data_IF_728714084024
#
_entry.id   IF_728714084024
#
_cell.length_a   1.000
_cell.length_b   1.000
_cell.length_c   1.000
_cell.angle_alpha   90.00
_cell.angle_beta   90.00
_cell.angle_gamma   90.00
#
_symmetry.space_group_name_H-M   'P 1'
#
loop_
_entity.id
_entity.type
_entity.pdbx_description
1 polymer ?
#
# COMPACT_ATOMS: atom_id res chain seq x y z
N UNK A 1 9.67 10.28 -3.37
CA UNK A 1 9.65 11.10 -2.67
C UNK A 1 8.58 10.66 -1.49
N UNK A 2 8.36 9.58 -0.10
CA UNK A 2 7.87 9.70 0.55
C UNK A 2 7.53 10.52 1.58
N UNK A 3 6.35 11.41 1.32
CA UNK A 3 6.56 12.59 2.47
C UNK A 3 5.65 11.77 4.11
N UNK A 4 6.28 11.69 4.78
CA UNK A 4 5.52 11.56 6.11
C UNK A 4 5.11 12.66 7.33
N UNK A 5 3.97 13.15 6.70
CA UNK A 5 3.63 14.07 7.96
C UNK A 5 2.31 13.51 9.33
N UNK A 6 2.95 14.67 9.84
CA UNK A 6 3.01 14.36 11.03
C UNK A 6 1.29 14.36 12.07
N UNK A 7 0.58 13.73 11.06
CA UNK A 7 -0.96 13.21 11.06
C UNK A 7 -0.78 11.72 11.03
N UNK A 8 -1.70 11.30 11.99
CA UNK A 8 -1.26 9.53 12.51
C UNK A 8 -2.68 9.24 11.10
N UNK A 9 -3.11 10.01 10.37
CA UNK A 9 -4.33 9.61 9.24
C UNK A 9 -4.35 9.52 7.85
N UNK A 10 -3.23 9.49 7.44
CA UNK A 10 -2.85 9.31 6.14
C UNK A 10 -1.38 8.95 5.27
N UNK A 11 -1.65 8.31 4.76
CA UNK A 11 0.07 7.79 4.01
C UNK A 11 -0.21 8.85 2.89
N UNK A 12 1.10 8.87 2.27
CA UNK A 12 1.59 9.75 0.66
C UNK A 12 2.37 9.28 -0.09
N UNK A 13 2.16 8.71 -1.42
CA UNK A 13 3.35 8.83 -2.31
C UNK A 13 3.78 9.82 -3.49
N UNK A 14 4.47 10.25 -3.59
CA UNK A 14 5.11 10.65 -4.99
C UNK A 14 5.87 10.43 -5.73
N UNK A 15 5.37 10.22 -6.88
CA UNK A 15 6.33 9.47 -8.47
C UNK A 15 7.33 10.32 -8.99
N UNK A 16 6.93 11.74 -9.01
CA UNK A 16 7.48 12.56 -9.27
C UNK A 16 9.12 13.23 -9.23
N UNK A 17 9.85 12.79 -9.61
CA UNK A 17 11.17 13.19 -9.67
C UNK A 17 11.39 14.35 -10.61
N UNK A 18 11.30 15.51 -10.23
CA UNK A 18 11.76 16.63 -11.00
C UNK A 18 13.51 16.71 -10.51
N UNK A 19 14.53 16.92 -11.56
CA UNK A 19 15.87 17.35 -11.13
C UNK A 19 16.02 18.76 -10.38
N UNK A 20 15.52 19.05 -8.94
CA UNK A 20 15.62 20.21 -8.93
C UNK A 20 17.38 20.48 -8.22
N UNK A 21 18.23 21.33 -9.31
CA UNK A 21 19.44 22.10 -8.93
C UNK A 21 18.67 23.18 -7.91
N UNK A 22 18.76 23.39 -6.75
CA UNK A 22 18.56 24.52 -6.04
C UNK A 22 19.54 24.15 -4.23
N UNK A 23 20.82 24.48 -4.10
CA UNK A 23 21.33 25.12 -2.97
C UNK A 23 20.56 25.48 -2.30
N UNK A 24 20.44 24.97 -1.03
CA UNK A 24 20.56 25.75 -0.13
C UNK A 24 21.09 24.81 1.74
N UNK A 25 22.00 25.42 1.87
CA UNK A 25 23.10 25.00 3.02
C UNK A 25 22.17 25.46 4.53
N UNK A 26 21.66 24.51 5.24
CA UNK A 26 21.40 24.87 6.85
C UNK A 26 22.61 24.13 7.46
N UNK A 27 23.55 24.71 8.09
CA UNK A 27 24.27 24.11 9.06
C UNK A 27 23.50 24.51 10.52
N UNK A 28 23.67 22.93 10.89
CA UNK A 28 23.56 22.64 12.14
C UNK A 28 24.49 22.69 13.17
N UNK A 29 24.55 23.42 14.19
CA UNK A 29 25.00 23.39 15.35
C UNK A 29 24.90 22.93 16.48
N UNK A 30 26.09 22.07 16.47
CA UNK A 30 26.09 20.75 17.54
C UNK A 30 26.21 21.10 18.81
N UNK A 31 25.54 20.56 19.93
CA UNK A 31 25.60 20.67 21.02
C UNK A 31 25.53 19.46 21.78
N UNK A 32 26.87 18.40 22.18
CA UNK A 32 27.43 18.02 22.89
C UNK A 32 26.34 18.00 24.42
N UNK A 33 25.75 16.94 25.16
CA UNK A 33 26.30 16.63 26.72
C UNK A 33 26.08 15.11 26.68
N UNK A 34 26.91 14.64 27.95
CA UNK A 34 27.53 13.43 28.38
C UNK A 34 26.12 12.82 29.46
N UNK A 35 26.41 11.26 29.53
CA UNK A 35 25.92 10.33 30.39
C UNK A 35 24.94 10.97 31.69
N UNK A 36 24.60 9.99 32.51
CA UNK A 36 24.76 9.22 33.74
C UNK A 36 23.77 7.74 33.51
N UNK A 37 24.41 6.44 33.96
CA UNK A 37 23.81 5.62 34.31
C UNK A 37 23.69 5.65 35.46
N UNK A 38 21.89 4.74 36.12
CA UNK A 38 21.57 4.13 37.25
C UNK A 38 20.65 2.75 37.03
N UNK A 39 21.18 1.73 38.18
CA UNK A 39 20.57 0.53 38.21
C UNK A 39 19.88 0.38 39.14
N UNK A 40 18.28 -0.26 39.44
CA UNK A 40 17.55 -0.89 40.26
C UNK A 40 17.01 -2.22 40.37
N UNK A 41 17.04 -2.87 41.24
CA UNK A 41 16.47 -4.70 41.04
C UNK A 41 14.88 -4.70 41.39
N UNK A 42 15.16 -5.87 41.15
CA UNK A 42 13.92 -6.94 41.16
C UNK A 42 13.76 -7.65 42.47
N UNK A 43 12.19 -7.83 42.76
CA UNK A 43 12.44 -9.43 43.40
C UNK A 43 11.35 -10.55 42.91
N UNK A 44 11.49 -11.55 43.31
CA UNK A 44 10.74 -12.66 43.12
C UNK A 44 9.38 -13.62 43.98
N UNK A 45 8.82 -14.45 43.33
CA UNK A 45 8.07 -15.26 44.16
C UNK A 45 6.53 -14.79 43.71
N UNK A 46 5.31 -15.87 43.58
CA UNK A 46 5.55 -17.13 43.19
C UNK A 46 4.12 -18.26 43.03
N UNK A 47 3.87 -19.05 42.54
CA UNK A 47 3.11 -19.73 42.20
C UNK A 47 1.25 -20.30 41.87
N UNK A 48 0.78 -20.41 41.06
CA UNK A 48 0.14 -21.39 41.32
C UNK A 48 -0.92 -21.95 40.05
N UNK A 49 -1.01 -23.32 39.71
CA UNK A 49 -1.64 -23.73 38.69
C UNK A 49 -3.17 -24.09 38.60
N UNK A 50 -4.22 -23.82 37.82
CA UNK A 50 -5.42 -24.61 37.56
C UNK A 50 -5.96 -25.07 35.94
N UNK A 51 -6.71 -26.18 36.08
CA UNK A 51 -6.33 -26.65 34.73
C UNK A 51 -7.59 -26.14 33.39
N UNK A 52 -7.85 -26.03 32.39
CA UNK A 52 -8.90 -25.26 31.77
C UNK A 52 -10.14 -26.94 31.63
N UNK A 53 -10.75 -26.14 31.83
CA UNK A 53 -12.43 -26.65 31.26
C UNK A 53 -12.36 -26.43 29.58
N UNK A 54 -13.02 -27.39 28.94
CA UNK A 54 -13.43 -27.77 27.45
C UNK A 54 -15.22 -28.04 28.00
N UNK A 55 -16.01 -26.79 27.86
CA UNK A 55 -16.88 -27.09 26.68
C UNK A 55 -17.53 -26.23 26.01
N UNK A 56 -17.73 -26.29 24.82
CA UNK A 56 -18.74 -25.91 23.68
C UNK A 56 -20.03 -24.67 23.95
N UNK A 57 -20.27 -23.79 23.72
CA UNK A 57 -21.31 -23.25 23.29
C UNK A 57 -21.37 -21.75 22.37
N UNK A 58 -21.73 -21.87 21.40
CA UNK A 58 -22.86 -21.27 20.14
C UNK A 58 -21.71 -19.35 20.33
N UNK A 59 -21.77 -19.22 18.87
CA UNK A 59 -21.96 -17.96 17.90
C UNK A 59 -20.73 -16.63 17.72
N UNK A 60 -20.52 -16.56 16.57
CA UNK A 60 -19.67 -16.24 16.46
C UNK A 60 -19.58 -15.80 14.63
N UNK A 61 -19.95 -15.10 13.91
CA UNK A 61 -20.08 -15.00 12.44
C UNK A 61 -18.68 -15.10 11.40
N UNK A 62 -18.51 -16.64 10.98
CA UNK A 62 -17.15 -16.65 10.32
C UNK A 62 -17.85 -16.06 8.67
N UNK A 63 -17.42 -14.80 8.52
CA UNK A 63 -17.66 -14.37 7.11
C UNK A 63 -16.15 -15.10 6.54
N UNK A 64 -15.83 -16.29 6.44
CA UNK A 64 -14.78 -16.34 5.74
C UNK A 64 -15.29 -16.63 4.35
N UNK A 65 -14.10 -15.82 3.56
CA UNK A 65 -14.62 -15.07 2.24
C UNK A 65 -14.71 -16.59 1.41
N UNK A 66 -15.71 -16.82 0.83
CA UNK A 66 -15.89 -17.60 -0.50
C UNK A 66 -15.84 -16.73 -1.47
N UNK A 67 -14.87 -16.75 -1.91
CA UNK A 67 -14.33 -15.74 -3.29
C UNK A 67 -13.93 -16.97 -4.30
N UNK A 68 -14.78 -17.37 -4.61
CA UNK A 68 -14.09 -18.81 -5.84
C UNK A 68 -14.91 -17.92 -6.94
N UNK A 69 -13.46 -18.44 -7.81
CA UNK A 69 -13.78 -18.64 -9.23
C UNK A 69 -14.00 -17.04 -10.40
N UNK A 70 -13.29 -16.39 -10.72
CA UNK A 70 -12.57 -15.85 -11.96
C UNK A 70 -11.08 -15.59 -12.36
N UNK A 71 -10.22 -16.88 -11.94
CA UNK A 71 -8.84 -16.96 -12.33
C UNK A 71 -8.28 -17.97 -13.55
N UNK A 72 -7.55 -17.13 -14.72
CA UNK A 72 -7.04 -17.49 -15.60
C UNK A 72 -5.18 -18.38 -14.98
N UNK A 73 -5.14 -19.31 -14.80
CA UNK A 73 -4.22 -19.98 -13.79
C UNK A 73 -2.80 -20.28 -14.02
N UNK A 74 -2.79 -19.18 -15.40
CA UNK A 74 -1.05 -19.19 -15.66
C UNK A 74 -0.39 -17.86 -15.18
N UNK A 75 -0.89 -16.74 -15.23
CA UNK A 75 -0.53 -15.39 -14.36
C UNK A 75 -0.36 -15.42 -12.83
N UNK A 76 -1.43 -16.29 -12.59
CA UNK A 76 -1.15 -16.33 -10.86
C UNK A 76 0.43 -16.53 -10.31
N UNK A 77 0.66 -17.79 -10.70
CA UNK A 77 2.07 -18.36 -10.62
C UNK A 77 2.90 -17.73 -10.95
N UNK A 78 2.85 -16.66 -12.32
CA UNK A 78 4.33 -15.70 -12.24
C UNK A 78 4.09 -14.47 -11.53
N UNK A 79 3.21 -14.06 -10.79
CA UNK A 79 2.79 -13.12 -10.21
C UNK A 79 3.91 -13.44 -8.80
N UNK A 80 2.97 -14.26 -7.95
CA UNK A 80 3.39 -15.13 -6.61
C UNK A 80 4.93 -15.31 -7.09
N UNK A 81 5.51 -16.04 -7.50
CA UNK A 81 6.72 -16.05 -8.03
C UNK A 81 7.66 -14.77 -8.03
N UNK A 82 7.82 -13.68 -8.54
CA UNK A 82 7.83 -12.69 -8.55
C UNK A 82 7.47 -11.97 -7.38
N UNK A 83 6.67 -12.10 -6.39
CA UNK A 83 6.57 -11.62 -5.16
C UNK A 83 7.26 -12.50 -4.14
N UNK A 84 7.24 -14.20 -4.14
CA UNK A 84 8.78 -14.74 -3.41
C UNK A 84 9.95 -14.23 -3.28
N UNK A 85 10.63 -13.73 -4.80
CA UNK A 85 11.78 -13.19 -5.15
C UNK A 85 11.77 -12.45 -4.27
N UNK A 86 11.04 -11.52 -4.43
CA UNK A 86 11.54 -9.66 -3.60
C UNK A 86 11.14 -10.23 -2.08
N UNK A 87 10.48 -11.12 -1.81
CA UNK A 87 11.05 -11.92 0.24
C UNK A 87 11.86 -12.35 0.33
N UNK A 88 12.67 -13.65 -0.94
CA UNK A 88 14.02 -13.83 -1.08
C UNK A 88 15.30 -12.91 -0.50
N UNK A 89 14.78 -12.14 -1.06
CA UNK A 89 15.93 -10.41 -0.96
C UNK A 89 16.09 -9.75 -0.11
N UNK A 90 14.74 -9.83 0.93
CA UNK A 90 14.62 -9.11 2.03
C UNK A 90 14.00 -7.49 1.57
N UNK A 91 13.69 -7.56 0.30
CA UNK A 91 12.46 -6.47 0.16
C UNK A 91 11.21 -6.48 0.57
N UNK A 92 10.80 -7.57 0.78
CA UNK A 92 9.27 -7.54 1.13
C UNK A 92 9.49 -8.90 3.01
N UNK A 93 9.55 -8.48 3.70
CA UNK A 93 9.56 -8.97 5.18
C UNK A 93 8.03 -9.08 5.63
N UNK A 94 6.97 -8.24 5.59
CA UNK A 94 5.39 -8.18 5.99
C UNK A 94 4.69 -9.07 4.88
N UNK A 95 4.53 -10.50 6.05
CA UNK A 95 3.16 -11.04 5.27
C UNK A 95 1.91 -10.29 4.48
N UNK A 96 1.84 -9.83 5.52
CA UNK A 96 0.29 -8.74 4.41
C UNK A 96 0.69 -8.37 3.39
N UNK A 97 2.16 -7.80 3.12
CA UNK A 97 2.79 -6.94 1.95
C UNK A 97 2.84 -8.02 0.99
N UNK A 98 3.36 -9.10 1.17
CA UNK A 98 3.42 -9.98 0.34
C UNK A 98 1.97 -10.73 -0.13
N UNK A 99 0.99 -10.68 0.71
CA UNK A 99 -0.15 -11.16 0.72
C UNK A 99 -1.02 -10.37 -0.29
N UNK A 100 -0.77 -9.05 -0.41
CA UNK A 100 -1.87 -7.87 -1.05
C UNK A 100 -1.07 -7.76 -2.44
N UNK A 101 0.68 -7.49 -2.71
CA UNK A 101 1.26 -7.80 -4.11
C UNK A 101 1.07 -9.45 -4.59
N UNK A 102 1.00 -10.65 -3.83
CA UNK A 102 0.26 -11.67 -4.54
C UNK A 102 -1.22 -11.77 -4.65
N UNK A 103 -1.99 -10.92 -4.48
CA UNK A 103 -3.40 -10.88 -4.71
C UNK A 103 -3.35 -9.80 -6.04
N UNK A 104 -2.99 -8.45 -5.90
CA UNK A 104 -2.89 -7.60 -7.05
C UNK A 104 -1.99 -8.09 -8.38
N UNK A 105 -2.33 -8.95 -9.28
CA UNK A 105 -1.50 -9.16 -10.29
C UNK A 105 -1.56 -8.12 -10.99
N UNK A 106 0.05 -7.89 -11.04
CA UNK A 106 0.73 -6.89 -11.66
C UNK A 106 0.33 -6.68 -13.05
N UNK A 107 0.20 -7.67 -13.74
CA UNK A 107 0.03 -8.06 -15.32
C UNK A 107 -1.25 -7.23 -15.46
N UNK A 108 -1.90 -7.37 -14.44
CA UNK A 108 -3.58 -6.07 -15.35
C UNK A 108 -3.38 -4.63 -15.09
N UNK A 109 -2.02 -4.34 -14.88
CA UNK A 109 -1.65 -3.00 -14.78
C UNK A 109 -0.41 -2.71 -15.52
N UNK A 110 0.10 -3.38 -16.87
CA UNK A 110 1.21 -3.65 -17.61
C UNK A 110 0.54 -3.46 -19.19
N UNK A 111 0.84 -2.58 -19.59
CA UNK A 111 0.29 -2.45 -21.02
C UNK A 111 0.87 -4.29 -21.92
N UNK A 112 0.49 -4.21 -22.64
CA UNK A 112 0.77 -5.36 -23.41
C UNK A 112 2.27 -5.32 -24.28
N UNK A 113 2.73 -6.87 -24.38
CA UNK A 113 4.09 -6.69 -24.55
C UNK A 113 4.77 -6.33 -24.05
N UNK A 114 5.09 -6.09 -22.69
CA UNK A 114 5.92 -5.58 -21.79
C UNK A 114 6.12 -6.97 -20.75
N UNK A 115 7.60 -6.95 -20.48
CA UNK A 115 7.34 -8.39 -19.14
C UNK A 115 6.95 -8.14 -17.71
N UNK A 116 5.84 -8.24 -17.99
CA UNK A 116 5.41 -7.65 -16.65
C UNK A 116 6.00 -8.00 -15.16
N UNK A 117 6.33 -9.02 -14.86
CA UNK A 117 6.86 -9.50 -13.53
C UNK A 117 8.24 -9.78 -13.26
N UNK A 118 9.39 -8.63 -14.23
CA UNK A 118 10.23 -8.53 -14.62
C UNK A 118 10.29 -7.35 -13.54
N UNK A 119 11.32 -7.68 -12.04
CA UNK A 119 11.93 -6.10 -11.75
C UNK A 119 12.42 -5.40 -12.17
N UNK A 120 11.49 -4.46 -13.36
CA UNK A 120 12.13 -3.25 -13.68
C UNK A 120 10.92 -1.96 -13.97
N UNK A 121 11.01 -0.80 -14.41
CA UNK A 121 10.12 0.15 -15.01
C UNK A 121 9.63 -0.12 -15.96
N UNK A 122 8.19 -0.18 -16.39
CA UNK A 122 7.43 -0.45 -17.75
C UNK A 122 6.88 1.05 -18.30
N UNK A 123 7.27 0.91 -19.65
CA UNK A 123 6.47 1.85 -19.96
C UNK A 123 4.82 2.01 -20.18
N UNK A 124 4.44 3.05 -19.97
CA UNK A 124 2.92 2.81 -19.91
C UNK A 124 1.93 4.08 -20.81
N UNK A 125 3.06 4.46 -21.56
CA UNK A 125 2.98 5.45 -22.62
C UNK A 125 2.86 6.98 -22.15
N UNK A 126 2.55 7.98 -22.48
CA UNK A 126 2.16 9.36 -22.04
C UNK A 126 3.82 9.96 -20.81
N UNK A 127 4.89 9.40 -21.50
CA UNK A 127 6.33 9.46 -20.94
C UNK A 127 6.63 8.94 -19.57
N UNK A 128 5.23 8.19 -19.17
CA UNK A 128 5.08 7.71 -18.12
C UNK A 128 5.92 6.10 -17.81
N UNK A 129 5.97 6.00 -16.98
CA UNK A 129 6.52 4.08 -16.36
C UNK A 129 5.23 3.46 -15.03
N UNK A 130 5.27 2.78 -15.12
CA UNK A 130 4.52 2.10 -14.10
C UNK A 130 6.48 1.52 -13.47
N UNK A 131 6.31 1.91 -12.14
CA UNK A 131 7.44 1.81 -11.25
C UNK A 131 7.99 0.19 -10.56
N UNK A 132 9.16 -0.07 -11.03
CA UNK A 132 9.46 -1.62 -10.55
C UNK A 132 8.88 -2.33 -9.56
N UNK A 133 8.47 -3.58 -9.33
CA UNK A 133 8.15 -4.53 -8.54
C UNK A 133 8.67 -3.75 -6.67
N UNK A 134 10.05 -3.84 -6.91
CA UNK A 134 10.87 -3.64 -5.83
C UNK A 134 10.51 -2.23 -5.05
N UNK A 135 10.08 -1.48 -5.82
CA UNK A 135 9.97 -0.25 -5.70
C UNK A 135 8.64 0.23 -5.01
N UNK A 136 7.66 -0.14 -5.12
CA UNK A 136 5.61 -0.97 -4.87
C UNK A 136 6.32 -1.31 -3.63
N UNK A 137 7.09 -2.72 -3.68
CA UNK A 137 7.07 -3.69 -1.94
C UNK A 137 8.20 -2.84 -1.42
N UNK A 138 8.74 -2.15 -1.39
CA UNK A 138 9.39 -1.18 -0.25
C UNK A 138 8.46 0.22 -0.16
N UNK A 139 7.99 0.58 -0.85
CA UNK A 139 6.69 1.57 -0.78
C UNK A 139 5.36 1.24 0.66
N UNK A 140 5.43 -0.09 0.35
CA UNK A 140 4.23 -0.08 1.25
C UNK A 140 4.78 -1.44 2.63
N UNK A 141 6.05 -1.47 2.69
CA UNK A 141 6.39 -1.57 3.80
C UNK A 141 6.53 -0.84 4.42
N UNK A 142 7.39 0.19 3.85
CA UNK A 142 7.32 1.55 4.72
C UNK A 142 6.02 2.29 5.17
N UNK A 143 5.10 2.00 4.74
CA UNK A 143 3.59 3.07 5.08
C UNK A 143 2.85 1.76 5.89
N UNK A 144 3.87 0.34 6.04
CA UNK A 144 2.52 -0.70 6.48
C UNK A 144 1.79 -0.03 7.70
N UNK A 145 2.51 0.31 8.46
CA UNK A 145 2.03 0.98 9.85
C UNK A 145 0.58 1.91 9.88
N UNK A 146 1.06 2.34 8.75
CA UNK A 146 0.00 3.64 8.45
C UNK A 146 -1.07 3.00 7.38
N UNK A 147 -0.84 1.86 7.16
CA UNK A 147 -2.41 1.30 6.31
C UNK A 147 -2.85 0.22 6.78
N UNK A 148 -3.34 0.82 8.17
CA UNK A 148 -4.47 -0.30 8.66
C UNK A 148 -6.02 -0.52 8.16
N UNK A 149 -6.52 -1.45 8.75
CA UNK A 149 -8.19 -0.85 8.47
C UNK A 149 -8.64 -0.14 8.96
N UNK A 150 -9.24 0.86 8.09
CA UNK A 150 -10.16 1.49 8.41
C UNK A 150 -9.02 3.39 8.00
N UNK A 151 -7.88 3.18 8.00
CA UNK A 151 -6.84 4.42 7.69
C UNK A 151 -7.50 5.03 5.87
N UNK A 152 -6.59 5.97 5.60
CA UNK A 152 -7.39 6.85 4.23
C UNK A 152 -5.54 6.71 3.86
N UNK A 153 -5.72 6.91 2.41
CA UNK A 153 -4.20 6.84 1.74
C UNK A 153 -4.16 7.72 0.71
N UNK A 154 -3.01 8.67 -0.06
CA UNK A 154 -3.32 9.03 -1.11
C UNK A 154 -2.02 8.77 -1.94
N UNK A 155 -2.43 8.37 -3.46
CA UNK A 155 -1.39 8.02 -4.08
C UNK A 155 -1.43 8.97 -5.20
N UNK A 156 -0.30 9.88 -5.16
CA UNK A 156 -0.07 11.50 -6.17
C UNK A 156 0.82 10.83 -7.20
N UNK A 157 0.73 11.12 -8.50
CA UNK A 157 1.07 10.23 -9.75
C UNK A 157 0.51 8.78 -9.55
N UNK A 158 -0.77 8.48 -9.28
CA UNK A 158 -1.08 7.33 -9.48
C UNK A 158 -0.91 5.96 -10.38
N UNK A 159 -0.44 7.35 -11.87
CA UNK A 159 -0.49 5.92 -12.94
C UNK A 159 -1.51 4.99 -13.45
N UNK A 160 -0.99 4.23 -13.45
CA UNK A 160 -1.19 2.42 -13.97
C UNK A 160 -2.70 2.44 -12.54
N UNK A 161 -2.33 2.76 -11.32
CA UNK A 161 -3.36 2.94 -10.69
C UNK A 161 -2.79 1.28 -9.29
N UNK A 162 -1.52 0.73 -10.02
CA UNK A 162 -1.29 -0.62 -9.37
C UNK A 162 -0.79 -0.44 -7.72
N UNK A 163 -0.32 0.95 -7.35
CA UNK A 163 -0.41 1.00 -5.38
C UNK A 163 -1.26 1.29 -4.75
N UNK A 164 -2.24 2.30 -5.82
CA UNK A 164 -3.79 2.74 -5.44
C UNK A 164 -4.35 1.68 -4.75
N UNK A 165 -4.46 0.64 -5.42
CA UNK A 165 -5.11 -1.03 -5.30
C UNK A 165 -4.67 -1.43 -4.27
N UNK A 166 -3.27 -1.96 -4.01
CA UNK A 166 -2.75 -2.20 -2.95
C UNK A 166 -2.55 -1.77 -1.51
N UNK A 167 -2.91 -0.12 -1.27
CA UNK A 167 -3.38 0.79 -0.77
C UNK A 167 -4.76 0.22 0.20
N UNK A 168 -5.67 0.10 -1.05
CA UNK A 168 -6.99 -0.38 -0.74
C UNK A 168 -6.72 -1.64 -0.36
N UNK A 169 -6.36 -2.47 -0.56
CA UNK A 169 -6.59 -3.66 0.08
C UNK A 169 -5.70 -3.96 1.40
N UNK A 170 -4.89 -2.94 1.77
CA UNK A 170 -4.24 -2.86 2.71
C UNK A 170 -5.23 -2.13 4.04
N UNK A 171 -5.84 -0.85 4.00
CA UNK A 171 -6.73 -0.53 4.40
C UNK A 171 -8.43 -0.64 4.25
N UNK A 172 -8.45 -1.90 3.60
CA UNK A 172 -10.04 -2.62 3.42
C UNK A 172 -11.21 -1.80 3.36
N UNK A 173 -12.43 -2.69 3.22
CA UNK A 173 -13.83 -1.42 3.16
C UNK A 173 -14.10 -0.04 4.07
N UNK A 174 -13.20 -0.34 4.97
CA UNK A 174 -13.99 0.77 6.20
C UNK A 174 -12.93 1.85 6.10
N UNK A 175 -11.73 1.57 5.40
CA UNK A 175 -10.49 2.72 5.10
C UNK A 175 -11.13 3.41 3.68
N UNK A 176 -10.27 4.51 3.14
CA UNK A 176 -10.21 4.75 1.59
C UNK A 176 -8.71 4.92 0.99
N UNK A 177 -8.72 4.21 0.00
CA UNK A 177 -7.77 4.76 -1.47
C UNK A 177 -7.53 5.89 -2.43
N UNK A 178 -7.23 7.09 -2.46
CA UNK A 178 -7.33 7.81 -3.43
C UNK A 178 -6.36 7.78 -3.92
N UNK A 179 -6.08 7.65 -5.51
CA UNK A 179 -5.11 7.90 -6.50
C UNK A 179 -5.40 9.48 -7.32
N UNK A 180 -3.99 9.69 -7.61
CA UNK A 180 -4.49 11.34 -8.35
C UNK A 180 -3.56 11.27 -9.31
N UNK A 181 -4.16 11.75 -10.45
CA UNK A 181 -2.96 11.68 -11.88
C UNK A 181 -3.77 12.34 -12.71
N UNK A 182 -2.81 13.83 -12.96
CA UNK A 182 -2.80 14.27 -13.88
C UNK A 182 -2.56 14.12 -15.27
N UNK A 183 -2.67 12.85 -16.09
CA UNK A 183 -3.56 12.49 -17.00
C UNK A 183 -4.67 11.60 -17.17
N UNK A 184 -5.61 12.34 -17.86
CA UNK A 184 -6.59 11.84 -18.09
C UNK A 184 -7.19 10.35 -18.25
N UNK A 185 -5.70 10.15 -19.45
CA UNK A 185 -6.48 8.92 -20.00
C UNK A 185 -5.37 7.81 -19.32
N UNK A 186 -4.63 8.03 -18.78
CA UNK A 186 -3.93 7.25 -17.60
C UNK A 186 -5.43 6.90 -16.51
N UNK A 187 -5.93 7.64 -16.01
CA UNK A 187 -6.65 7.83 -15.15
C UNK A 187 -7.84 6.66 -15.54
N UNK A 188 -8.49 7.31 -16.78
CA UNK A 188 -9.36 5.90 -17.66
C UNK A 188 -8.91 4.77 -17.46
N UNK A 189 -7.69 3.98 -17.91
CA UNK A 189 -6.95 3.12 -17.94
C UNK A 189 -6.92 2.34 -16.70
N UNK A 190 -6.56 3.37 -15.35
CA UNK A 190 -6.20 3.02 -14.42
C UNK A 190 -7.60 2.58 -14.13
N UNK A 191 -8.83 2.91 -13.93
CA UNK A 191 -9.43 2.20 -13.39
C UNK A 191 -10.48 1.12 -14.13
N UNK A 192 -9.83 0.88 -15.48
CA UNK A 192 -10.02 -0.40 -16.12
C UNK A 192 -9.17 -1.43 -15.75
N UNK A 193 -7.80 -1.27 -15.25
CA UNK A 193 -7.33 -2.23 -14.85
C UNK A 193 -7.44 -2.42 -13.53
N UNK A 194 -7.78 -1.42 -12.36
CA UNK A 194 -8.75 -1.90 -11.00
C UNK A 194 -10.00 -2.52 -11.27
N UNK A 195 -10.60 -2.39 -12.48
CA UNK A 195 -12.12 -3.21 -12.38
C UNK A 195 -11.64 -4.46 -12.77
N UNK A 196 -10.80 -4.95 -13.45
CA UNK A 196 -9.90 -6.82 -13.61
C UNK A 196 -9.45 -7.33 -12.41
N UNK A 197 -9.27 -6.62 -11.18
CA UNK A 197 -8.54 -6.68 -10.90
C UNK A 197 -9.11 -7.00 -8.79
N UNK A 198 -8.44 -7.86 -8.61
CA UNK A 198 -8.69 -7.94 -7.27
C UNK A 198 -10.13 -6.79 -6.20
N UNK A 199 -9.10 -5.60 -6.33
CA UNK A 199 -9.38 -4.33 -6.07
C UNK A 199 -10.88 -3.70 -6.39
N UNK A 200 -11.33 -4.62 -7.14
CA UNK A 200 -12.93 -4.13 -8.02
C UNK A 200 -14.34 -3.92 -6.67
N UNK A 201 -14.08 -4.51 -6.12
CA UNK A 201 -15.11 -4.18 -4.95
C UNK A 201 -14.98 -3.17 -4.34
N UNK A 202 -13.66 -2.38 -3.95
CA UNK A 202 -13.80 -1.48 -3.34
C UNK A 202 -13.44 -0.30 -4.14
N UNK A 203 -13.31 -0.02 -5.13
CA UNK A 203 -13.62 0.83 -6.59
C UNK A 203 -15.17 1.29 -6.53
N UNK A 204 -15.95 -0.29 -6.81
CA UNK A 204 -17.71 0.01 -6.57
C UNK A 204 -18.19 0.38 -5.50
N UNK A 205 -17.23 -0.13 -4.21
CA UNK A 205 -17.95 0.86 -2.98
C UNK A 205 -17.46 2.15 -2.35
N UNK A 206 -16.70 2.50 -3.38
CA UNK A 206 -16.48 4.09 -3.08
C UNK A 206 -15.11 4.48 -1.92
N UNK A 207 -14.31 2.77 -1.68
CA UNK A 207 -13.34 2.66 -0.30
C UNK A 207 -12.20 2.94 -1.42
N UNK A 208 -12.13 2.92 -2.94
CA UNK A 208 -11.29 2.79 -3.49
C UNK A 208 -11.44 4.00 -4.58
N UNK A 209 -10.80 5.23 -4.95
CA UNK A 209 -11.46 6.12 -5.99
C UNK A 209 -10.16 6.91 -7.01
N UNK A 210 -10.11 7.24 -8.30
CA UNK A 210 -9.05 7.75 -8.76
C UNK A 210 -9.73 9.31 -9.33
N UNK A 211 -8.60 9.97 -9.46
CA UNK A 211 -8.89 11.21 -9.69
C UNK A 211 -8.38 12.20 -10.89
N UNK A 212 -8.59 12.86 -11.65
CA UNK A 212 -8.31 13.65 -12.54
C UNK A 212 -7.06 14.90 -11.78
N UNK A 213 -6.15 15.18 -11.62
CA UNK A 213 -5.66 16.14 -10.94
C UNK A 213 -4.63 16.47 -10.79
N UNK A 214 -3.80 17.79 -10.67
CA UNK A 214 -2.13 18.13 -11.35
C UNK A 214 -1.84 18.46 -9.38
N UNK A 215 -0.65 18.51 -8.81
CA UNK A 215 -0.42 19.24 -7.56
C UNK A 215 -0.94 20.69 -7.67
N UNK A 216 -0.84 21.45 -8.66
CA UNK A 216 -1.54 22.86 -8.73
C UNK A 216 -2.85 23.13 -9.07
N UNK A 217 -3.35 22.04 -9.04
CA UNK A 217 -5.26 21.81 -9.47
C UNK A 217 -5.44 21.50 -8.10
N UNK A 218 -5.78 22.60 -6.84
CA UNK A 218 -6.19 21.85 -5.82
C UNK A 218 -6.89 20.73 -5.49
N UNK A 219 -7.08 19.74 -4.11
CA UNK A 219 -8.11 18.75 -4.04
C UNK A 219 -9.14 18.99 -3.97
N UNK A 220 -9.80 20.11 -4.16
CA UNK A 220 -11.15 20.68 -3.84
C UNK A 220 -12.24 19.66 -4.11
N UNK A 221 -11.99 18.63 -4.97
CA UNK A 221 -13.39 17.84 -5.74
C UNK A 221 -12.88 16.52 -4.71
N UNK A 222 -12.38 15.66 -4.06
CA UNK A 222 -11.80 15.12 -3.49
C UNK A 222 -12.57 14.76 -2.33
N UNK A 223 -13.71 14.54 -2.46
CA UNK A 223 -14.70 13.67 -1.78
C UNK A 223 -14.20 12.87 -0.69
N UNK A 224 -13.24 12.78 0.32
CA UNK A 224 -12.89 11.88 1.27
C UNK A 224 -14.24 11.61 1.99
N UNK A 225 -14.92 11.27 2.13
CA UNK A 225 -16.44 10.84 2.64
C UNK A 225 -15.91 10.24 3.83
N UNK A 226 -15.83 10.46 5.38
CA UNK A 226 -15.79 9.78 6.41
C UNK A 226 -17.15 9.32 5.97
N UNK A 227 -16.52 7.81 6.31
CA UNK A 227 -18.36 6.57 6.54
C UNK A 227 -17.90 6.76 8.05
N UNK A 228 -19.19 8.15 8.66
CA UNK A 228 -19.52 8.02 9.87
C UNK A 228 -21.00 7.52 8.95
N UNK A 229 -21.08 6.17 9.87
CA UNK A 229 -22.69 5.64 10.15
C UNK A 229 -22.49 4.71 11.72
#
# INVERSE_FOLDING_TARGET
MIIRMLSPLLAYTCRYCAPLNHLLTFTLHQHHHHRHSLVVSAPSTTLSCLHPPNPRFLTGNSLVFKMERFFSGSGINKNKAMVEHLQRYGVINSKKVAQVMETVDRALFVPDGNPPYVDSPMQIGYNATISAPHMHATCLELLQENLQPGMHALDVGSGTGYLTACFALMVGPQGCAVGVEHIPELVASSIKNIEKSAAAPLLKEGSLTLHAGGMFLGLSNVNIKNKEE
#
